data_IF_889112900804
#
_entry.id   IF_889112900804
#
_cell.length_a   1.000
_cell.length_b   1.000
_cell.length_c   1.000
_cell.angle_alpha   90.00
_cell.angle_beta   90.00
_cell.angle_gamma   90.00
#
_symmetry.space_group_name_H-M   'P 1'
#
loop_
_entity.id
_entity.type
_entity.pdbx_description
1 polymer ?
#
# COMPACT_ATOMS: atom_id res chain seq x y z
N UNK A 1 -45.78 -20.57 -42.47
CA UNK A 1 -44.76 -19.85 -42.96
C UNK A 1 -44.62 -18.49 -41.69
N UNK A 2 -45.65 -17.64 -41.34
CA UNK A 2 -45.34 -16.80 -40.37
C UNK A 2 -45.28 -16.70 -39.44
N UNK A 3 -45.53 -17.32 -38.51
CA UNK A 3 -45.61 -17.63 -36.86
C UNK A 3 -44.44 -18.28 -36.66
N UNK A 4 -43.41 -19.12 -37.57
CA UNK A 4 -41.89 -19.63 -36.90
C UNK A 4 -40.95 -18.59 -37.19
N UNK A 5 -41.00 -17.52 -37.61
CA UNK A 5 -40.42 -16.11 -38.34
C UNK A 5 -40.66 -15.35 -36.72
N UNK A 6 -41.99 -15.04 -35.98
CA UNK A 6 -42.10 -14.12 -35.36
C UNK A 6 -41.39 -14.84 -33.66
N UNK A 7 -41.38 -16.39 -33.97
CA UNK A 7 -41.18 -16.97 -32.31
C UNK A 7 -39.63 -17.25 -32.82
N UNK A 8 -38.48 -17.18 -33.89
CA UNK A 8 -36.66 -16.38 -34.21
C UNK A 8 -37.01 -15.12 -33.53
N UNK A 9 -37.58 -14.03 -33.68
CA UNK A 9 -37.40 -12.68 -33.50
C UNK A 9 -37.60 -12.15 -31.81
N UNK A 10 -38.50 -13.31 -31.52
CA UNK A 10 -38.89 -12.92 -30.15
C UNK A 10 -37.84 -13.82 -28.97
N UNK A 11 -37.78 -14.99 -29.35
CA UNK A 11 -36.11 -15.74 -29.22
C UNK A 11 -35.17 -14.70 -29.01
N UNK A 12 -34.68 -14.09 -30.12
CA UNK A 12 -33.54 -13.24 -30.40
C UNK A 12 -33.30 -11.84 -29.69
N UNK A 13 -34.79 -11.46 -29.18
CA UNK A 13 -34.96 -10.20 -28.52
C UNK A 13 -34.51 -10.36 -27.06
N UNK A 14 -35.24 -12.03 -26.71
CA UNK A 14 -35.25 -12.36 -25.44
C UNK A 14 -33.71 -12.38 -24.75
N UNK A 15 -32.72 -13.18 -25.89
CA UNK A 15 -31.53 -13.48 -25.54
C UNK A 15 -30.76 -12.02 -25.51
N UNK A 16 -31.25 -11.14 -26.47
CA UNK A 16 -30.39 -10.10 -26.19
C UNK A 16 -30.77 -9.35 -25.39
N UNK A 17 -32.01 -9.29 -24.66
CA UNK A 17 -32.32 -8.71 -23.18
C UNK A 17 -31.80 -9.34 -22.07
N UNK A 18 -30.96 -10.28 -22.05
CA UNK A 18 -30.30 -10.79 -20.87
C UNK A 18 -29.14 -11.28 -20.85
N UNK A 19 -27.92 -10.38 -21.40
CA UNK A 19 -26.79 -9.94 -20.92
C UNK A 19 -27.18 -8.48 -20.61
N UNK A 20 -26.88 -8.52 -19.42
CA UNK A 20 -27.03 -7.61 -18.40
C UNK A 20 -25.18 -7.43 -18.83
N UNK A 21 -24.23 -6.57 -19.10
CA UNK A 21 -23.24 -5.89 -19.36
C UNK A 21 -22.77 -6.58 -17.69
N UNK A 22 -22.46 -7.48 -16.96
CA UNK A 22 -22.17 -7.94 -15.48
C UNK A 22 -21.02 -6.33 -15.10
N UNK A 23 -21.58 -5.72 -14.28
CA UNK A 23 -20.77 -4.68 -13.69
C UNK A 23 -19.42 -5.02 -13.31
N UNK A 24 -18.57 -4.73 -13.53
CA UNK A 24 -17.22 -4.41 -12.94
C UNK A 24 -16.76 -3.69 -12.05
N UNK A 25 -16.08 -4.30 -10.30
CA UNK A 25 -16.01 -3.52 -9.12
C UNK A 25 -14.37 -3.78 -9.26
N UNK A 26 -13.82 -2.18 -9.94
CA UNK A 26 -12.35 -1.95 -9.72
C UNK A 26 -11.76 -1.97 -7.82
N UNK A 27 -12.52 -2.27 -6.95
CA UNK A 27 -12.17 -2.67 -5.62
C UNK A 27 -12.17 -4.32 -5.58
N UNK A 28 -12.65 -5.10 -5.42
CA UNK A 28 -12.88 -6.07 -5.23
C UNK A 28 -12.54 -7.25 -5.91
N UNK A 29 -12.80 -6.54 -7.73
CA UNK A 29 -12.26 -7.53 -8.66
C UNK A 29 -13.08 -8.26 -9.08
N UNK A 30 -14.90 -8.25 -8.27
CA UNK A 30 -15.54 -9.15 -9.04
C UNK A 30 -16.43 -8.89 -9.69
N UNK A 31 -17.63 -9.27 -10.18
CA UNK A 31 -18.94 -8.67 -11.02
C UNK A 31 -19.78 -8.81 -10.48
N UNK A 32 -20.88 -8.16 -10.77
CA UNK A 32 -22.13 -8.01 -10.15
C UNK A 32 -22.60 -6.71 -9.66
N UNK A 33 -20.95 -5.81 -9.33
CA UNK A 33 -21.45 -4.19 -8.86
C UNK A 33 -20.53 -3.44 -9.21
N UNK A 34 -20.81 -2.19 -8.94
CA UNK A 34 -20.16 -0.85 -9.37
C UNK A 34 -19.20 -0.99 -8.00
N UNK A 35 -17.97 -0.06 -8.11
CA UNK A 35 -16.77 0.45 -7.18
C UNK A 35 -17.70 1.03 -5.93
N UNK A 36 -18.68 1.83 -6.46
CA UNK A 36 -19.85 2.61 -5.10
C UNK A 36 -20.66 2.04 -4.34
N UNK A 37 -21.10 0.77 -4.81
CA UNK A 37 -21.46 -0.26 -4.01
C UNK A 37 -20.80 -1.87 -3.12
N UNK A 38 -20.16 -1.64 -3.81
CA UNK A 38 -19.25 -2.58 -3.22
C UNK A 38 -19.09 -2.89 -1.02
N UNK A 39 -19.06 -4.25 -1.21
CA UNK A 39 -19.10 -3.83 0.54
C UNK A 39 -18.06 -4.61 0.96
N UNK A 40 -17.30 -4.80 0.53
CA UNK A 40 -15.34 -5.32 0.36
C UNK A 40 -14.43 -4.19 1.10
N UNK A 41 -13.69 -4.20 1.91
CA UNK A 41 -12.34 -3.49 2.25
C UNK A 41 -11.99 -2.84 1.46
N UNK A 42 -11.54 -1.35 1.53
CA UNK A 42 -11.02 -0.31 0.17
C UNK A 42 -9.66 -1.57 0.03
N UNK A 43 -9.52 -1.95 -0.95
CA UNK A 43 -8.25 -2.90 -1.53
C UNK A 43 -7.39 -2.24 -2.53
N UNK A 44 -5.80 -2.30 -1.73
CA UNK A 44 -5.10 -1.70 -2.20
C UNK A 44 -3.81 -3.18 -2.49
N UNK A 45 -3.37 -3.14 -3.50
CA UNK A 45 -1.99 -4.05 -4.40
C UNK A 45 -0.64 -3.50 -4.52
N UNK A 46 0.30 -3.99 -4.47
CA UNK A 46 1.67 -3.95 -4.01
C UNK A 46 2.56 -4.91 -4.12
N UNK A 47 3.81 -4.48 -3.84
CA UNK A 47 5.00 -5.55 -3.93
C UNK A 47 5.35 -5.35 -2.31
N UNK A 48 6.13 -6.17 -1.63
CA UNK A 48 7.05 -6.37 -0.58
C UNK A 48 8.02 -6.41 -1.31
N UNK A 49 8.78 -5.73 -1.96
CA UNK A 49 10.42 -6.22 -1.87
C UNK A 49 11.34 -6.51 -1.18
N UNK A 50 11.99 -7.10 -1.02
CA UNK A 50 13.51 -7.58 -0.45
C UNK A 50 14.49 -7.73 -0.30
N UNK A 51 15.62 -7.03 0.05
CA UNK A 51 17.26 -7.07 -0.38
C UNK A 51 17.59 -7.45 0.54
N UNK A 52 18.39 -8.89 0.31
CA UNK A 52 19.29 -9.93 0.81
C UNK A 52 20.46 -9.31 0.58
N UNK A 53 21.41 -10.09 1.47
CA UNK A 53 22.94 -10.05 1.55
C UNK A 53 23.25 -10.99 -0.08
N UNK A 54 24.09 -10.07 -0.82
CA UNK A 54 24.46 -10.65 -2.23
C UNK A 54 24.34 -12.35 -2.30
N UNK A 55 25.30 -13.19 -1.15
CA UNK A 55 25.37 -14.81 -1.08
C UNK A 55 24.05 -15.48 -0.81
N UNK A 56 23.50 -14.79 -0.13
CA UNK A 56 21.90 -15.40 -0.06
C UNK A 56 20.99 -15.17 -0.76
N UNK A 57 21.05 -14.37 -1.63
CA UNK A 57 20.11 -13.87 -2.55
C UNK A 57 19.66 -15.26 -3.55
N UNK A 58 20.64 -15.21 -4.26
CA UNK A 58 21.02 -16.15 -5.57
C UNK A 58 19.91 -17.44 -4.83
N UNK A 59 20.24 -17.92 -3.74
CA UNK A 59 20.00 -19.66 -3.37
C UNK A 59 18.48 -19.04 -3.39
N UNK A 60 17.91 -18.16 -1.98
CA UNK A 60 16.57 -17.91 -1.70
C UNK A 60 15.55 -17.75 -3.28
N UNK A 61 16.55 -17.35 -4.43
CA UNK A 61 15.88 -17.17 -5.58
C UNK A 61 15.82 -18.91 -6.54
N UNK A 62 16.64 -18.97 -6.42
CA UNK A 62 16.54 -20.58 -6.32
C UNK A 62 16.00 -21.56 -5.98
N UNK A 63 15.82 -21.97 -4.75
CA UNK A 63 15.07 -22.35 -3.62
C UNK A 63 13.43 -22.14 -3.44
N UNK A 64 12.64 -21.16 -4.29
CA UNK A 64 11.93 -20.34 -5.24
C UNK A 64 11.35 -21.13 -6.29
N UNK A 65 12.44 -20.68 -7.48
CA UNK A 65 12.60 -21.69 -8.55
C UNK A 65 12.27 -23.32 -8.65
N UNK A 66 12.96 -23.90 -7.87
CA UNK A 66 12.91 -25.31 -7.83
C UNK A 66 11.88 -25.90 -7.52
N UNK A 67 10.99 -24.76 -6.22
CA UNK A 67 9.92 -25.86 -5.40
C UNK A 67 8.83 -25.52 -6.13
N UNK A 68 9.31 -24.21 -7.59
CA UNK A 68 7.85 -24.47 -7.97
C UNK A 68 7.58 -26.05 -8.66
N UNK A 69 8.57 -26.36 -9.38
CA UNK A 69 8.20 -27.78 -9.62
C UNK A 69 7.58 -29.16 -8.93
N UNK A 70 7.67 -28.22 -7.97
CA UNK A 70 6.73 -29.30 -7.23
C UNK A 70 5.04 -29.11 -6.42
N UNK A 71 4.53 -29.50 -8.00
CA UNK A 71 3.25 -29.74 -7.77
C UNK A 71 2.24 -28.20 -6.97
N UNK A 72 1.95 -27.37 -7.39
CA UNK A 72 0.65 -26.31 -7.70
C UNK A 72 0.21 -25.93 -6.26
N UNK A 73 0.97 -26.57 -5.01
CA UNK A 73 0.86 -26.09 -3.75
C UNK A 73 1.69 -24.40 -3.30
N UNK A 74 0.44 -23.31 -3.58
CA UNK A 74 0.75 -21.78 -2.74
C UNK A 74 1.44 -22.00 -1.30
N UNK A 75 2.66 -21.65 -0.86
CA UNK A 75 3.60 -21.84 -0.01
C UNK A 75 2.48 -20.60 1.04
N UNK A 76 2.36 -21.02 2.11
CA UNK A 76 1.35 -20.05 3.43
C UNK A 76 2.67 -19.76 4.13
N UNK A 77 3.23 -18.24 4.46
CA UNK A 77 3.79 -17.79 5.41
C UNK A 77 3.76 -18.13 6.55
N UNK A 78 2.62 -18.75 7.25
CA UNK A 78 1.68 -18.54 8.47
C UNK A 78 2.71 -19.94 8.91
N UNK A 79 1.70 -20.91 7.74
CA UNK A 79 2.13 -22.37 7.65
C UNK A 79 3.89 -22.70 8.07
N UNK A 80 4.72 -21.84 7.44
CA UNK A 80 6.28 -22.38 7.21
C UNK A 80 6.74 -21.25 8.52
N UNK A 81 6.35 -20.21 8.97
CA UNK A 81 6.88 -19.87 10.34
C UNK A 81 6.14 -20.89 11.83
N UNK A 82 4.99 -21.44 11.38
CA UNK A 82 4.47 -22.27 12.78
C UNK A 82 5.62 -23.14 12.58
N UNK A 83 5.51 -24.16 11.03
CA UNK A 83 6.37 -25.34 11.63
C UNK A 83 8.05 -25.08 12.07
N UNK A 84 8.83 -24.02 11.84
CA UNK A 84 10.05 -23.78 11.93
C UNK A 84 10.03 -22.68 13.45
N UNK A 85 9.38 -22.75 14.38
CA UNK A 85 9.47 -21.74 15.31
C UNK A 85 10.44 -22.14 16.32
N UNK A 86 11.49 -23.33 16.24
CA UNK A 86 12.96 -23.46 16.56
C UNK A 86 13.64 -22.13 15.98
N UNK A 87 13.52 -21.91 14.91
CA UNK A 87 14.56 -20.54 13.87
C UNK A 87 14.41 -19.63 14.67
N UNK A 88 13.41 -19.13 15.42
CA UNK A 88 13.23 -18.25 16.21
C UNK A 88 14.43 -17.75 16.31
N UNK A 89 15.54 -17.99 17.34
CA UNK A 89 16.90 -18.23 17.88
C UNK A 89 17.22 -17.50 17.10
N UNK A 90 17.56 -17.49 15.83
CA UNK A 90 18.45 -16.93 14.58
C UNK A 90 17.92 -15.79 14.30
N UNK A 91 16.69 -15.26 14.71
CA UNK A 91 16.31 -13.53 14.15
C UNK A 91 16.93 -12.38 14.20
N UNK A 92 17.69 -12.75 15.35
CA UNK A 92 18.66 -11.49 15.47
C UNK A 92 19.78 -10.97 14.45
N UNK A 93 20.64 -12.37 14.25
CA UNK A 93 21.57 -12.41 13.15
C UNK A 93 21.03 -12.30 12.07
N UNK A 94 20.00 -11.79 11.65
CA UNK A 94 19.10 -11.67 10.10
C UNK A 94 18.83 -10.27 10.05
N UNK A 95 18.50 -9.53 10.85
CA UNK A 95 18.21 -8.63 11.26
C UNK A 95 18.99 -7.07 10.23
N UNK A 96 20.39 -7.10 9.89
CA UNK A 96 20.85 -6.57 9.30
C UNK A 96 21.31 -6.75 7.90
N UNK A 97 20.62 -8.26 7.70
CA UNK A 97 21.05 -8.98 6.40
C UNK A 97 19.58 -9.04 5.61
N UNK A 98 18.47 -8.70 6.32
CA UNK A 98 17.53 -8.42 5.40
C UNK A 98 17.05 -7.04 5.31
N UNK A 99 17.00 -6.42 4.18
CA UNK A 99 16.16 -5.17 3.84
C UNK A 99 15.05 -4.95 3.54
N UNK A 100 14.21 -3.91 3.53
CA UNK A 100 13.17 -4.19 3.02
C UNK A 100 12.51 -2.87 2.43
N UNK A 101 11.71 -2.59 0.83
CA UNK A 101 11.96 -1.52 0.07
C UNK A 101 10.36 -0.52 0.65
N UNK A 102 11.03 0.50 1.03
CA UNK A 102 9.97 1.54 1.82
C UNK A 102 9.50 2.97 1.17
N UNK A 103 8.36 3.44 0.84
CA UNK A 103 8.37 4.56 0.37
C UNK A 103 8.17 5.47 1.41
N UNK A 104 8.05 6.42 1.14
CA UNK A 104 7.49 7.82 2.20
C UNK A 104 6.32 8.93 1.58
N UNK A 105 5.01 8.41 1.84
CA UNK A 105 4.45 9.60 1.05
C UNK A 105 4.85 10.97 1.37
N UNK A 106 4.34 11.58 -0.10
CA UNK A 106 4.67 13.09 0.22
C UNK A 106 3.88 14.13 1.44
N UNK A 107 2.68 13.33 1.63
CA UNK A 107 1.69 14.00 2.59
C UNK A 107 1.18 13.30 3.07
N UNK A 108 0.97 13.23 4.72
CA UNK A 108 0.36 12.60 5.58
C UNK A 108 -0.88 12.66 5.10
N UNK A 109 -1.70 11.34 5.25
CA UNK A 109 -3.11 11.16 4.82
C UNK A 109 -4.09 12.63 5.89
N UNK A 110 -3.58 13.01 7.20
CA UNK A 110 -4.53 13.51 7.98
C UNK A 110 -4.26 15.01 7.60
N UNK A 111 -2.93 15.50 7.07
CA UNK A 111 -3.10 16.82 6.10
C UNK A 111 -3.98 16.48 4.70
N UNK A 112 -3.69 15.74 3.88
CA UNK A 112 -4.92 15.74 2.56
C UNK A 112 -6.53 15.64 2.85
N UNK A 113 -6.45 14.77 4.16
CA UNK A 113 -8.38 14.90 4.50
C UNK A 113 -8.41 16.19 5.12
N UNK A 114 -7.76 16.64 5.59
CA UNK A 114 -7.96 18.09 6.06
C UNK A 114 -8.13 19.24 4.80
N UNK A 115 -7.15 18.99 4.00
CA UNK A 115 -7.24 20.02 2.75
C UNK A 115 -8.81 19.58 2.16
N UNK A 116 -9.03 18.29 2.28
CA UNK A 116 -10.15 17.52 1.25
C UNK A 116 -11.89 18.01 2.41
N UNK A 117 -11.96 18.72 3.41
CA UNK A 117 -13.07 19.29 3.70
C UNK A 117 -13.61 17.65 4.64
N UNK A 118 -12.66 16.66 4.82
CA UNK A 118 -12.85 15.13 5.59
C UNK A 118 -13.15 15.23 6.79
N UNK A 119 -13.82 16.39 7.25
CA UNK A 119 -13.75 16.46 8.92
C UNK A 119 -15.06 16.89 9.15
N UNK A 120 -16.02 17.13 10.49
CA UNK A 120 -16.36 17.87 10.64
C UNK A 120 -16.50 18.57 11.86
N UNK A 121 -16.67 20.23 11.21
CA UNK A 121 -16.32 21.33 12.00
C UNK A 121 -16.58 21.18 13.37
N UNK A 122 -17.73 20.64 13.65
CA UNK A 122 -18.33 20.42 15.16
C UNK A 122 -17.12 19.35 16.32
N UNK A 123 -16.47 18.71 15.38
CA UNK A 123 -15.74 17.35 16.05
C UNK A 123 -14.70 18.03 15.83
N UNK A 124 -14.44 18.58 17.69
CA UNK A 124 -12.90 19.31 17.79
C UNK A 124 -11.69 17.90 18.32
N UNK A 125 -12.10 16.80 18.70
CA UNK A 125 -11.10 15.80 18.90
C UNK A 125 -10.90 15.21 17.51
N UNK A 126 -11.61 15.11 16.32
CA UNK A 126 -11.33 14.54 15.44
C UNK A 126 -10.01 15.31 14.33
N UNK A 127 -10.66 17.09 14.77
CA UNK A 127 -9.63 18.07 14.22
C UNK A 127 -8.46 17.89 15.06
N UNK A 128 -8.17 17.87 16.20
CA UNK A 128 -6.84 18.07 17.20
C UNK A 128 -6.61 16.91 16.48
N UNK A 129 -6.82 15.30 16.59
CA UNK A 129 -6.34 14.51 16.11
C UNK A 129 -5.59 14.79 14.28
N UNK A 130 -6.36 15.00 13.42
CA UNK A 130 -5.66 15.33 12.22
C UNK A 130 -4.43 15.97 12.48
N UNK A 131 -4.32 16.88 12.98
CA UNK A 131 -3.03 17.88 13.36
C UNK A 131 -1.97 17.57 13.81
N UNK A 132 -2.51 16.79 14.78
CA UNK A 132 -1.47 15.59 15.89
C UNK A 132 -1.02 14.83 14.58
N UNK A 133 -1.53 14.27 13.64
CA UNK A 133 -1.19 13.36 13.09
C UNK A 133 -0.03 13.94 11.70
N UNK A 134 -0.13 15.13 11.46
CA UNK A 134 0.50 16.01 10.78
C UNK A 134 1.96 16.54 10.80
N UNK A 135 2.30 17.23 9.83
CA UNK A 135 3.90 17.39 9.91
C UNK A 135 4.23 18.94 10.16
N UNK A 136 4.99 19.64 10.86
CA UNK A 136 5.18 21.05 11.46
C UNK A 136 4.53 21.33 9.93
N UNK A 137 5.48 21.19 8.92
CA UNK A 137 5.95 21.42 7.84
C UNK A 137 4.75 21.52 7.21
N UNK A 138 3.57 20.98 7.01
CA UNK A 138 2.06 20.87 6.96
C UNK A 138 1.24 21.91 7.76
N UNK A 139 1.57 21.65 8.84
CA UNK A 139 1.00 23.02 9.67
C UNK A 139 1.19 24.26 9.69
N UNK A 140 2.27 24.51 9.27
CA UNK A 140 2.87 26.34 9.07
C UNK A 140 2.21 26.39 7.26
N UNK A 141 2.24 25.22 6.68
CA UNK A 141 1.53 25.76 5.43
C UNK A 141 0.39 25.99 5.16
N UNK A 142 -0.85 24.95 5.80
CA UNK A 142 -1.89 25.69 6.29
C UNK A 142 -2.12 26.84 6.99
N UNK A 143 -1.22 27.05 7.87
CA UNK A 143 -1.13 28.79 8.55
C UNK A 143 -0.72 30.00 7.57
N UNK A 144 -0.05 29.73 6.62
CA UNK A 144 0.38 30.79 5.96
C UNK A 144 0.36 31.01 4.14
N UNK A 145 -0.84 30.29 4.05
CA UNK A 145 -1.09 29.84 2.47
C UNK A 145 -2.68 29.81 2.47
N UNK A 146 -3.37 30.98 1.53
CA UNK A 146 -4.83 30.68 1.59
C UNK A 146 -5.27 29.23 0.60
N UNK A 147 -6.55 28.69 1.07
CA UNK A 147 -7.07 27.64 0.70
C UNK A 147 -6.49 27.42 -0.48
N UNK A 148 -6.98 28.33 -1.37
CA UNK A 148 -7.06 27.59 -3.49
C UNK A 148 -5.55 27.44 -3.11
N UNK A 149 -4.56 28.12 -2.70
CA UNK A 149 -2.84 27.62 -2.94
C UNK A 149 -2.65 26.28 -2.40
N UNK A 150 -3.50 26.09 -1.19
CA UNK A 150 -3.62 24.68 -0.46
C UNK A 150 -3.89 23.75 -1.56
N UNK A 151 -5.02 23.83 -2.23
CA UNK A 151 -5.54 23.17 -2.96
C UNK A 151 -4.78 22.78 -3.68
N UNK A 152 -4.54 24.06 -4.80
CA UNK A 152 -3.82 23.70 -5.92
C UNK A 152 -2.39 23.06 -5.52
N UNK A 153 -1.89 22.51 -4.49
CA UNK A 153 -0.63 22.36 -4.42
C UNK A 153 -0.83 21.00 -3.78
N UNK A 154 -1.93 20.76 -3.59
CA UNK A 154 -2.31 19.11 -3.30
C UNK A 154 -2.41 18.08 -4.60
N UNK A 155 -3.23 18.82 -6.02
CA UNK A 155 -3.59 18.29 -6.47
C UNK A 155 -3.04 18.46 -7.88
N UNK A 156 -1.71 19.34 -7.42
CA UNK A 156 -1.14 19.99 -8.83
C UNK A 156 -1.68 20.46 -10.31
N UNK A 157 -1.98 20.07 -11.05
CA UNK A 157 -2.25 19.69 -12.19
C UNK A 157 -3.72 19.86 -12.40
N UNK A 158 -4.48 18.48 -11.61
CA UNK A 158 -5.68 18.45 -11.03
C UNK A 158 -6.48 19.20 -10.85
N UNK A 159 -6.04 19.67 -10.10
CA UNK A 159 -7.10 20.92 -9.26
C UNK A 159 -8.17 22.15 -9.63
N UNK A 160 -8.08 22.24 -10.78
CA UNK A 160 -9.05 23.16 -12.04
C UNK A 160 -9.93 21.78 -12.67
N UNK A 161 -9.66 20.55 -12.50
CA UNK A 161 -10.37 20.06 -12.59
C UNK A 161 -12.43 19.84 -12.41
N UNK A 162 -12.80 19.71 -13.11
CA UNK A 162 -14.21 20.13 -12.84
C UNK A 162 -15.32 19.16 -11.62
N UNK A 163 -14.41 17.86 -12.40
CA UNK A 163 -14.71 16.42 -11.08
C UNK A 163 -14.58 17.14 -9.47
N UNK A 164 -13.74 18.06 -9.30
CA UNK A 164 -13.37 18.29 -7.97
C UNK A 164 -14.17 19.77 -7.21
N UNK A 165 -14.31 20.32 -8.39
CA UNK A 165 -15.31 21.47 -8.31
C UNK A 165 -16.02 21.74 -6.93
N UNK A 166 -17.13 20.49 -7.11
CA UNK A 166 -17.80 20.30 -5.78
C UNK A 166 -17.45 20.12 -4.60
N UNK A 167 -16.28 19.33 -4.60
CA UNK A 167 -15.44 19.03 -3.34
C UNK A 167 -14.78 20.38 -3.22
N UNK A 168 -14.00 20.92 -3.77
CA UNK A 168 -13.16 22.39 -3.70
C UNK A 168 -14.08 23.66 -2.57
N UNK A 169 -15.50 23.53 -3.36
CA UNK A 169 -16.06 24.92 -2.46
C UNK A 169 -16.81 24.30 -0.98
N UNK A 170 -17.17 22.80 -1.17
CA UNK A 170 -16.94 22.24 -0.20
C UNK A 170 -16.11 22.05 1.09
N UNK A 171 -15.06 21.95 0.65
CA UNK A 171 -13.51 21.88 1.39
C UNK A 171 -13.37 23.36 2.00
N UNK A 172 -13.40 24.59 1.25
CA UNK A 172 -13.41 26.24 0.85
C UNK A 172 -14.38 26.76 1.79
N UNK A 173 -15.27 25.96 2.04
CA UNK A 173 -16.41 26.82 3.18
C UNK A 173 -16.62 26.12 4.47
N UNK A 174 -15.59 25.22 4.62
CA UNK A 174 -14.91 24.41 6.01
C UNK A 174 -14.25 24.95 6.58
N UNK A 175 -13.05 24.94 5.60
CA UNK A 175 -11.73 25.64 5.92
C UNK A 175 -12.24 26.98 6.15
N UNK A 176 -12.94 27.80 5.68
CA UNK A 176 -13.27 29.66 5.58
C UNK A 176 -14.24 29.53 7.38
N UNK A 177 -15.08 28.25 7.63
CA UNK A 177 -15.45 28.36 8.81
C UNK A 177 -14.42 28.43 10.16
N UNK A 178 -13.51 28.01 9.77
CA UNK A 178 -12.63 27.53 10.98
C UNK A 178 -11.76 28.49 11.07
N UNK A 179 -12.10 29.81 10.01
CA UNK A 179 -11.13 30.91 10.42
C UNK A 179 -11.44 31.68 11.14
N UNK A 180 -13.62 31.74 11.02
CA UNK A 180 -14.30 33.25 11.38
C UNK A 180 -14.25 32.66 12.79
N UNK A 181 -14.11 31.15 13.32
CA UNK A 181 -14.58 30.65 14.63
C UNK A 181 -14.07 31.03 15.83
N UNK A 182 -14.50 31.75 17.07
CA UNK A 182 -14.19 32.03 18.00
C UNK A 182 -13.78 30.78 18.61
N UNK A 183 -12.76 30.53 19.58
CA UNK A 183 -12.43 29.61 20.41
C UNK A 183 -13.14 29.45 21.82
N UNK A 184 -14.19 28.90 22.19
CA UNK A 184 -14.90 28.15 23.63
C UNK A 184 -14.68 26.71 23.05
N UNK A 185 -15.41 26.76 24.53
CA UNK A 185 -15.73 24.97 25.14
C UNK A 185 -16.24 24.26 24.07
N UNK A 186 -17.09 24.70 23.19
CA UNK A 186 -17.68 23.63 22.03
C UNK A 186 -17.39 24.17 20.72
N UNK A 187 -15.70 25.48 20.50
CA UNK A 187 -15.64 25.68 19.46
C UNK A 187 -14.20 25.75 19.13
N UNK A 188 -12.95 25.01 18.25
CA UNK A 188 -12.01 25.56 18.09
C UNK A 188 -12.09 26.53 16.62
N UNK A 189 -11.15 26.98 16.63
CA UNK A 189 -10.53 27.88 15.06
C UNK A 189 -9.51 27.21 14.86
N UNK A 190 -9.21 28.38 13.39
CA UNK A 190 -7.86 27.51 12.96
C UNK A 190 -6.23 27.51 13.98
N UNK A 191 -6.84 29.11 14.39
CA UNK A 191 -5.35 29.80 15.27
C UNK A 191 -4.95 28.61 15.98
N UNK A 192 -6.22 27.91 16.22
CA UNK A 192 -5.64 26.93 17.81
C UNK A 192 -4.99 25.73 17.09
N UNK A 193 -6.05 25.01 16.05
CA UNK A 193 -5.29 23.70 15.59
C UNK A 193 -3.81 24.26 14.68
N UNK A 194 -3.45 25.36 14.63
CA UNK A 194 -2.19 25.27 13.81
C UNK A 194 -0.98 26.04 15.00
N UNK A 195 -1.24 26.95 16.19
CA UNK A 195 -0.44 27.34 16.86
C UNK A 195 -0.26 26.53 18.30
N UNK A 196 -1.44 25.83 18.72
CA UNK A 196 -1.00 25.06 20.25
C UNK A 196 -1.61 23.59 19.83
N UNK A 197 -2.10 23.15 18.71
CA UNK A 197 -1.69 21.56 18.58
C UNK A 197 -0.33 20.90 18.37
N UNK A 198 0.33 19.91 18.98
CA UNK A 198 1.37 19.49 19.14
C UNK A 198 1.72 18.69 17.92
N UNK A 199 2.37 18.83 16.42
CA UNK A 199 2.55 17.71 15.69
C UNK A 199 3.58 16.42 16.35
N UNK A 200 3.15 14.94 16.12
CA UNK A 200 3.57 13.88 16.75
C UNK A 200 4.70 13.48 15.58
N UNK A 201 4.59 13.82 14.79
CA UNK A 201 5.83 13.38 13.40
C UNK A 201 6.24 14.13 13.09
N UNK A 202 7.45 14.02 12.60
CA UNK A 202 8.47 14.89 11.58
C UNK A 202 8.42 14.67 10.13
N UNK A 203 7.70 13.18 10.21
CA UNK A 203 7.86 13.52 8.46
C UNK A 203 6.78 12.59 8.43
N UNK A 204 5.68 12.34 6.96
CA UNK A 204 4.94 11.78 6.95
C UNK A 204 5.29 10.20 6.49
N UNK A 205 4.24 9.60 6.52
CA UNK A 205 3.91 7.70 6.96
C UNK A 205 4.93 7.13 6.00
N UNK A 206 5.61 6.30 6.66
CA UNK A 206 6.51 5.35 5.33
C UNK A 206 5.08 3.96 5.75
N UNK A 207 5.72 3.32 4.75
CA UNK A 207 5.14 1.78 4.33
C UNK A 207 5.98 1.42 3.03
N UNK A 208 4.71 0.33 2.60
CA UNK A 208 4.94 -0.86 1.69
C UNK A 208 4.60 -0.45 0.35
N UNK A 209 4.78 -0.08 -0.74
CA UNK A 209 4.89 0.35 -2.07
C UNK A 209 3.36 -0.24 -2.28
N UNK A 210 2.48 0.41 -2.81
CA UNK A 210 1.09 -0.59 -3.07
C UNK A 210 -0.10 1.00 -4.00
N UNK A 211 -0.83 0.89 -5.03
CA UNK A 211 -2.06 1.64 -5.05
C UNK A 211 -3.40 1.07 -5.51
N UNK A 212 -4.13 1.43 -6.03
CA UNK A 212 -5.46 1.11 -6.55
C UNK A 212 -6.15 0.44 -8.21
N UNK A 213 -6.42 -0.80 -8.17
CA UNK A 213 -6.93 -1.15 -9.21
C UNK A 213 -7.25 -0.08 -9.92
N UNK A 214 -6.51 -0.56 -11.18
CA UNK A 214 -7.33 0.15 -12.57
C UNK A 214 -8.52 -0.72 -12.91
N UNK A 215 -9.30 -0.27 -13.90
CA UNK A 215 -10.71 -1.08 -13.89
C UNK A 215 -10.22 -2.31 -15.00
N UNK A 216 -10.83 -3.56 -14.60
CA UNK A 216 -10.48 -4.85 -15.54
C UNK A 216 -9.07 -5.15 -15.38
N UNK A 217 -8.08 -4.50 -14.88
CA UNK A 217 -6.91 -5.21 -14.16
C UNK A 217 -6.56 -6.21 -13.18
N UNK A 218 -5.88 -7.28 -13.04
CA UNK A 218 -5.59 -8.41 -12.38
C UNK A 218 -5.06 -7.88 -11.11
N UNK A 219 -5.02 -8.57 -10.08
CA UNK A 219 -4.30 -8.50 -8.86
C UNK A 219 -2.65 -8.00 -9.19
N UNK A 220 -2.12 -9.10 -9.61
CA UNK A 220 -0.96 -9.35 -10.09
C UNK A 220 0.16 -8.12 -10.43
N UNK A 221 -0.91 -7.53 -12.23
CA UNK A 221 -0.85 -6.73 -12.79
C UNK A 221 -0.45 -5.40 -12.22
N UNK A 222 -1.47 -4.78 -11.33
CA UNK A 222 -1.55 -3.65 -10.57
C UNK A 222 -0.86 -3.91 -9.55
N UNK A 223 -0.16 -4.62 -8.81
CA UNK A 223 0.82 -4.54 -7.81
C UNK A 223 2.02 -4.39 -8.73
N UNK A 224 2.22 -4.98 -9.87
CA UNK A 224 3.48 -4.60 -10.81
C UNK A 224 3.91 -3.29 -11.11
N UNK A 225 2.49 -3.15 -11.16
CA UNK A 225 2.45 -1.34 -12.17
C UNK A 225 2.60 0.04 -10.78
N UNK A 226 1.96 -0.37 -9.70
CA UNK A 226 1.66 0.30 -8.40
C UNK A 226 3.08 0.57 -7.99
N UNK A 227 4.10 -1.21 -7.90
CA UNK A 227 5.29 -0.73 -7.66
C UNK A 227 5.96 -0.16 -9.00
N UNK A 228 6.13 0.01 -9.70
CA UNK A 228 6.74 0.54 -10.69
C UNK A 228 6.26 2.01 -10.28
N UNK A 229 5.27 2.51 -10.50
CA UNK A 229 4.61 3.95 -9.90
C UNK A 229 5.52 4.64 -9.14
N UNK A 230 5.84 3.72 -8.28
CA UNK A 230 6.00 4.57 -6.71
C UNK A 230 7.64 4.13 -6.18
N UNK A 231 8.08 3.66 -7.22
CA UNK A 231 9.90 2.82 -6.61
C UNK A 231 10.43 3.31 -8.26
N UNK A 232 10.41 3.15 -9.32
CA UNK A 232 10.93 3.29 -10.81
C UNK A 232 11.64 1.91 -10.57
N UNK A 233 11.18 0.94 -9.73
CA UNK A 233 12.08 -0.26 -10.14
C UNK A 233 10.76 -1.11 -11.54
N UNK A 234 11.97 -1.71 -12.21
CA UNK A 234 11.15 -2.59 -13.44
C UNK A 234 11.23 -4.06 -12.76
N UNK A 235 10.24 -4.77 -13.89
CA UNK A 235 9.94 -6.07 -13.44
C UNK A 235 11.53 -7.13 -13.95
N UNK A 236 12.88 -6.62 -14.46
CA UNK A 236 13.85 -7.08 -14.36
C UNK A 236 14.68 -7.04 -12.94
N UNK A 237 14.60 -5.86 -12.55
CA UNK A 237 15.11 -5.32 -11.24
C UNK A 237 14.61 -5.94 -9.79
N UNK A 238 13.73 -6.83 -10.05
CA UNK A 238 13.64 -8.14 -8.98
C UNK A 238 13.26 -9.16 -9.44
N UNK A 239 13.10 -10.12 -8.53
CA UNK A 239 12.34 -11.76 -8.86
C UNK A 239 11.28 -11.78 -7.93
N UNK A 240 9.92 -11.73 -9.03
CA UNK A 240 8.43 -11.65 -8.08
C UNK A 240 8.24 -13.40 -7.82
N UNK A 241 8.15 -13.44 -6.63
CA UNK A 241 8.19 -14.45 -6.06
C UNK A 241 6.41 -14.96 -6.47
N UNK A 242 5.93 -16.02 -7.14
CA UNK A 242 4.89 -16.21 -7.72
C UNK A 242 3.88 -17.60 -6.63
N UNK A 243 4.86 -18.15 -6.32
CA UNK A 243 4.23 -19.72 -5.10
C UNK A 243 4.10 -19.17 -3.95
N UNK A 244 3.80 -17.87 -3.29
CA UNK A 244 3.45 -17.44 -2.21
C UNK A 244 1.84 -16.98 -2.25
N UNK A 245 1.67 -17.26 -1.18
CA UNK A 245 -0.20 -16.66 -0.50
C UNK A 245 -0.26 -15.27 -0.76
N UNK A 246 -0.74 -14.82 -1.48
CA UNK A 246 -0.61 -13.29 -1.25
C UNK A 246 -0.88 -12.76 0.06
N UNK A 247 -0.20 -11.72 0.91
CA UNK A 247 -0.07 -11.49 1.70
C UNK A 247 -1.11 -10.23 2.14
N UNK A 248 -1.96 -10.71 3.14
CA UNK A 248 -3.27 -9.65 3.09
C UNK A 248 -3.09 -8.92 4.93
N UNK A 249 -3.33 -7.33 4.60
CA UNK A 249 -2.95 -6.32 5.86
C UNK A 249 -4.34 -5.99 5.75
N UNK A 250 -5.10 -6.26 6.96
CA UNK A 250 -6.41 -4.99 7.22
C UNK A 250 -6.95 -4.95 8.10
N UNK A 251 -6.87 -3.55 8.22
CA UNK A 251 -7.23 -2.64 9.00
C UNK A 251 -8.43 -1.59 9.11
N UNK A 252 -9.12 -0.64 9.71
CA UNK A 252 -9.19 -0.01 10.25
C UNK A 252 -8.56 1.12 9.68
N UNK A 253 -9.04 2.42 9.05
CA UNK A 253 -8.50 3.63 9.16
C UNK A 253 -8.62 4.38 9.68
N UNK A 254 -7.73 5.98 10.48
CA UNK A 254 -8.42 6.99 11.25
C UNK A 254 -9.48 7.25 10.97
N UNK A 255 -9.97 6.86 9.62
CA UNK A 255 -11.60 8.01 9.54
C UNK A 255 -12.65 6.91 9.74
N UNK A 256 -12.27 5.72 10.30
CA UNK A 256 -12.82 4.62 10.40
C UNK A 256 -13.31 3.75 9.31
N UNK A 257 -12.92 3.99 8.19
CA UNK A 257 -13.20 2.91 6.79
C UNK A 257 -12.38 1.47 6.92
N UNK A 258 -12.94 0.10 6.75
CA UNK A 258 -12.26 -0.63 6.07
C UNK A 258 -11.40 -1.12 5.42
N UNK A 259 -9.99 -0.56 5.91
CA UNK A 259 -9.16 -1.44 4.43
C UNK A 259 -8.40 -2.92 4.31
N UNK A 260 -8.44 -2.70 2.71
CA UNK A 260 -7.30 -4.33 2.57
C UNK A 260 -6.09 -3.79 1.34
N UNK A 261 -5.34 -4.31 2.59
CA UNK A 261 -3.52 -4.26 1.21
C UNK A 261 -3.35 -5.68 0.64
N UNK A 262 -3.14 -6.53 -0.35
CA UNK A 262 -2.98 -7.36 -0.89
C UNK A 262 -1.52 -7.64 -1.32
N UNK A 263 -0.39 -8.01 -0.57
CA UNK A 263 1.01 -8.03 -0.99
C UNK A 263 1.57 -9.46 -1.82
N UNK A 264 2.18 -8.63 -2.70
CA UNK A 264 3.02 -10.08 -3.28
C UNK A 264 4.32 -10.02 -2.71
N UNK A 265 5.24 -10.75 -2.93
CA UNK A 265 6.69 -10.85 -2.40
C UNK A 265 7.54 -11.16 -3.89
N UNK A 266 8.31 -9.95 -3.77
CA UNK A 266 9.56 -9.49 -4.53
C UNK A 266 10.85 -9.54 -4.01
N UNK A 267 12.37 -10.27 -4.69
CA UNK A 267 13.50 -9.94 -4.44
C UNK A 267 14.60 -9.53 -5.22
N UNK A 268 14.82 -8.31 -4.36
CA UNK A 268 15.63 -7.63 -5.44
C UNK A 268 16.73 -8.46 -5.84
N UNK A 269 17.27 -7.95 -7.46
CA UNK A 269 18.22 -8.76 -7.86
C UNK A 269 18.98 -8.00 -8.54
N UNK A 270 19.13 -6.39 -8.54
CA UNK A 270 19.20 -5.20 -9.01
C UNK A 270 21.06 -4.62 -8.56
N UNK A 271 20.85 -4.99 -6.74
CA UNK A 271 21.24 -4.44 -6.33
C UNK A 271 21.70 -2.75 -5.77
N UNK A 272 20.42 -2.07 -6.41
CA UNK A 272 20.87 -0.82 -6.58
C UNK A 272 20.29 -0.74 -5.68
N UNK A 273 21.20 0.80 -4.87
CA UNK A 273 20.13 1.69 -3.92
C UNK A 273 19.31 2.44 -4.39
N UNK A 274 18.23 2.54 -3.35
CA UNK A 274 17.05 3.19 -3.84
C UNK A 274 16.95 4.84 -3.62
N UNK A 275 16.69 5.37 -4.38
CA UNK A 275 16.54 6.80 -4.90
C UNK A 275 15.26 7.33 -5.74
N UNK A 276 14.93 8.72 -5.71
CA UNK A 276 13.96 9.21 -6.27
C UNK A 276 14.19 9.54 -7.81
N UNK A 277 13.65 8.83 -8.68
CA UNK A 277 13.54 9.36 -9.99
C UNK A 277 13.20 10.36 -10.46
N UNK A 278 13.52 11.61 -10.70
CA UNK A 278 12.88 12.85 -11.22
C UNK A 278 11.92 12.88 -12.14
N UNK A 279 12.27 11.82 -13.39
CA UNK A 279 11.82 11.67 -14.68
C UNK A 279 10.40 10.82 -14.54
N UNK A 280 10.07 9.85 -13.27
CA UNK A 280 9.29 9.48 -13.16
C UNK A 280 8.32 10.15 -12.40
N UNK A 281 7.13 10.69 -13.13
CA UNK A 281 6.40 12.35 -12.83
C UNK A 281 4.95 11.18 -11.45
N UNK A 282 4.73 9.78 -11.36
CA UNK A 282 3.91 9.47 -10.39
C UNK A 282 4.80 9.50 -9.29
N UNK A 283 6.24 8.80 -9.40
CA UNK A 283 6.85 8.91 -8.13
C UNK A 283 7.30 10.58 -7.41
N UNK A 284 6.82 11.26 -8.20
CA UNK A 284 7.05 12.81 -7.98
C UNK A 284 5.96 13.38 -7.39
N UNK A 285 4.60 12.66 -7.72
CA UNK A 285 3.56 13.18 -7.34
C UNK A 285 2.93 12.96 -6.08
N UNK A 286 3.16 11.63 -5.87
CA UNK A 286 3.32 11.13 -4.84
C UNK A 286 3.87 10.54 -3.64
N UNK A 287 5.50 10.44 -3.68
CA UNK A 287 6.29 9.59 -2.78
C UNK A 287 7.45 10.99 -2.56
N UNK A 288 7.56 10.78 -1.29
CA UNK A 288 8.26 12.45 -0.34
C UNK A 288 9.66 11.27 -0.62
N UNK A 289 10.12 10.14 -0.19
CA UNK A 289 11.22 10.01 -0.25
C UNK A 289 11.02 8.09 -0.63
N UNK A 290 12.35 7.45 0.06
CA UNK A 290 12.09 6.03 -0.50
C UNK A 290 13.90 5.33 -0.31
N UNK A 291 13.70 4.68 0.73
CA UNK A 291 14.94 3.61 1.10
C UNK A 291 14.43 2.23 1.29
N UNK A 292 16.07 1.30 1.60
CA UNK A 292 16.10 -0.15 1.88
C UNK A 292 16.36 0.11 3.17
N UNK A 293 14.91 -0.59 4.25
CA UNK A 293 15.31 -0.67 5.58
C UNK A 293 15.66 -1.58 6.24
N UNK A 294 16.33 -1.72 7.33
CA UNK A 294 16.51 -3.20 7.94
C UNK A 294 15.31 -3.23 8.84
N UNK A 295 15.10 -4.27 9.03
CA UNK A 295 13.68 -4.81 10.15
C UNK A 295 13.89 -3.86 11.05
N UNK A 296 14.62 -3.25 11.91
CA UNK A 296 14.76 -2.62 13.20
C UNK A 296 14.59 -0.88 12.24
N UNK A 297 14.77 -0.72 11.44
CA UNK A 297 14.74 0.53 11.28
C UNK A 297 13.46 0.89 10.52
N UNK A 298 12.55 -0.11 10.03
CA UNK A 298 11.15 -0.50 9.18
C UNK A 298 10.19 -0.34 10.54
N UNK A 299 10.40 -1.12 11.23
CA UNK A 299 9.48 -1.29 13.04
C UNK A 299 9.85 0.49 13.55
N UNK A 300 10.56 1.40 13.43
CA UNK A 300 11.01 2.65 13.88
C UNK A 300 10.10 3.57 13.22
N UNK A 301 9.98 3.15 11.66
CA UNK A 301 9.57 4.07 10.48
C UNK A 301 7.81 3.90 10.41
N UNK A 302 7.67 2.60 10.62
CA UNK A 302 6.22 2.40 11.11
C UNK A 302 5.37 3.09 12.43
N UNK A 303 4.29 4.03 12.14
CA UNK A 303 3.84 4.06 12.65
C UNK A 303 2.87 3.31 13.76
N UNK A 304 3.10 3.90 15.22
CA UNK A 304 2.83 3.19 16.32
C UNK A 304 1.44 2.32 16.07
N UNK A 305 0.78 3.38 15.86
CA UNK A 305 -0.92 2.81 15.68
C UNK A 305 -0.87 2.07 14.34
N UNK A 306 0.24 1.76 13.49
CA UNK A 306 -0.23 0.53 12.44
C UNK A 306 0.25 -0.47 12.82
N UNK A 307 -0.54 -1.15 14.19
CA UNK A 307 -0.14 -2.54 13.96
C UNK A 307 -0.32 -3.70 13.22
N UNK A 308 -1.23 -3.89 12.57
CA UNK A 308 -1.11 -4.26 11.42
C UNK A 308 0.13 -4.77 10.34
N UNK A 309 0.32 -3.54 10.38
CA UNK A 309 1.82 -3.33 9.57
C UNK A 309 3.01 -3.92 10.21
N UNK A 310 2.91 -3.71 11.29
CA UNK A 310 4.46 -4.35 12.53
C UNK A 310 3.95 -6.11 12.14
N UNK A 311 3.03 -6.22 12.52
CA UNK A 311 2.59 -7.87 12.27
C UNK A 311 2.79 -8.24 10.89
N UNK A 312 2.44 -7.94 9.82
CA UNK A 312 3.04 -8.36 8.19
C UNK A 312 4.46 -7.96 8.56
N UNK A 313 5.10 -7.24 8.55
CA UNK A 313 6.32 -7.15 8.13
C UNK A 313 7.15 -8.18 9.53
N UNK A 314 6.87 -7.99 10.75
CA UNK A 314 6.90 -9.48 11.76
C UNK A 314 6.80 -10.94 10.88
N UNK A 315 6.17 -11.31 10.30
CA UNK A 315 5.43 -12.34 9.35
C UNK A 315 6.21 -12.81 8.65
N UNK A 316 6.43 -11.80 7.69
CA UNK A 316 7.01 -11.44 6.64
C UNK A 316 9.17 -12.12 6.88
N UNK A 317 9.46 -11.38 8.05
CA UNK A 317 10.44 -10.94 8.48
C UNK A 317 11.24 -12.51 8.97
N UNK A 318 10.24 -12.87 9.68
CA UNK A 318 10.73 -14.81 10.37
C UNK A 318 10.21 -15.42 9.13
N UNK A 319 9.38 -15.13 7.81
CA UNK A 319 9.45 -16.22 7.19
C UNK A 319 10.69 -16.26 6.11
N UNK A 320 11.71 -15.34 5.28
CA UNK A 320 12.28 -15.48 4.83
C UNK A 320 13.43 -15.69 5.94
N UNK A 321 13.74 -15.62 6.95
CA UNK A 321 14.52 -15.93 8.07
C UNK A 321 14.55 -17.89 8.02
N UNK A 322 13.23 -17.85 7.81
CA UNK A 322 13.16 -19.60 7.68
C UNK A 322 13.51 -20.60 5.96
N UNK A 323 13.14 -19.53 5.44
CA UNK A 323 13.56 -19.69 4.06
C UNK A 323 15.56 -19.99 3.98
N UNK A 324 16.08 -18.98 4.43
CA UNK A 324 17.55 -18.70 4.27
C UNK A 324 17.96 -19.51 5.19
N UNK A 325 17.64 -20.30 6.18
CA UNK A 325 18.59 -21.24 6.96
C UNK A 325 17.98 -22.93 6.26
N UNK A 326 16.64 -22.82 5.94
CA UNK A 326 16.27 -24.35 5.02
C UNK A 326 17.60 -24.37 3.67
N UNK A 327 17.68 -23.02 2.65
CA UNK A 327 18.96 -23.12 2.01
C UNK A 327 20.13 -23.27 2.39
N UNK A 328 20.03 -22.89 3.26
CA UNK A 328 21.89 -23.30 4.01
C UNK A 328 21.85 -24.14 4.74
N UNK A 329 21.09 -25.44 5.14
CA UNK A 329 20.71 -26.73 5.43
C UNK A 329 21.08 -27.54 3.95
N UNK A 330 20.51 -27.32 2.94
CA UNK A 330 20.58 -27.97 1.31
C UNK A 330 21.68 -27.74 1.23
N UNK A 331 22.78 -26.46 1.42
CA UNK A 331 24.26 -26.36 0.79
C UNK A 331 25.25 -27.77 1.83
N UNK A 332 24.52 -27.87 2.53
CA UNK A 332 25.23 -28.77 3.65
C UNK A 332 25.65 -29.93 3.36
N UNK A 333 24.28 -30.08 2.68
CA UNK A 333 23.54 -31.99 2.38
C UNK A 333 24.53 -31.94 0.68
N UNK A 334 24.14 -30.97 -0.24
CA UNK A 334 24.61 -31.19 -1.07
C UNK A 334 26.77 -31.16 -0.76
N UNK A 335 27.24 -30.38 0.01
CA UNK A 335 28.42 -30.59 -0.26
C UNK A 335 29.14 -32.00 0.62
N UNK A 336 28.48 -32.62 1.83
CA UNK A 336 28.45 -33.94 2.02
C UNK A 336 28.55 -34.60 1.16
N UNK A 337 27.23 -34.64 0.00
CA UNK A 337 27.09 -35.67 -1.13
C UNK A 337 28.42 -35.50 -1.93
N UNK A 338 29.03 -34.49 -2.26
CA UNK A 338 30.07 -34.39 -3.65
C UNK A 338 31.02 -34.79 -2.41
N UNK A 339 31.34 -34.50 -1.39
CA UNK A 339 32.49 -35.21 -0.86
C UNK A 339 33.04 -36.53 -0.53
N UNK A 340 31.69 -37.33 -0.51
CA UNK A 340 31.77 -38.30 -0.32
C UNK A 340 31.71 -39.74 -1.62
N UNK A 341 31.62 -38.71 -2.90
CA UNK A 341 32.00 -39.25 -4.19
C UNK A 341 33.71 -39.20 -4.44
N UNK A 342 34.43 -38.37 -3.99
CA UNK A 342 35.65 -38.58 -4.09
C UNK A 342 36.24 -39.79 -3.49
#
# INVERSE_FOLDING_TARGET
MSDIYNDEIIKEQIIYKKKRKKHYCSNCGKYGHIFKKCKEPITSLGIICVKLETNVEDNVINYFKNNLTKKGKNINILNVNNKNYNNFKFINSFKSKIKFLFIRRKHTLSYIEFIRGRYEVANIDHLISLFQLMTPAEIERIKNNDFKELWCKLWKKTSCCKIYEKEFELSKKKFKKLQLMNNTSSSINLNFLTDDVEPKFETPEWGFPKGRRNYHEKNIDCAVREFYEETSYNTEEYHLVDNITPINEIFNGTNGVLYKHIYYLGIDNSNRDAYIKTENVHQMDEIGDIAWLSYDDAVKKIRPYHTEKKKLLNEIYLFLVNIILETNKEKSITKKILDIKI
#
